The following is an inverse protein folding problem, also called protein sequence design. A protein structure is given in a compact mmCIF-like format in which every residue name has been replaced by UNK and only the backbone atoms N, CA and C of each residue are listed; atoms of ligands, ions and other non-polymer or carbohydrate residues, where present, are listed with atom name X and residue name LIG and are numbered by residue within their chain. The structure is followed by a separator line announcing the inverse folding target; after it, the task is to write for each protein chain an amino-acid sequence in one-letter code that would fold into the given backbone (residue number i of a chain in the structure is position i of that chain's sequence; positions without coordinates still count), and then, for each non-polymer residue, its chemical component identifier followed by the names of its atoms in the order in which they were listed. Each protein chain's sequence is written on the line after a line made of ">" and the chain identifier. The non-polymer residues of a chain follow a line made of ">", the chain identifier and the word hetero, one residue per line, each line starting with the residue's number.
data_IF_432340186802
#
_entry.id   IF_432340186802
#
_cell.length_a   1.000
_cell.length_b   1.000
_cell.length_c   1.000
_cell.angle_alpha   90.00
_cell.angle_beta   90.00
_cell.angle_gamma   90.00
#
_symmetry.space_group_name_H-M   'P 1'
#
loop_
_entity.id
_entity.type
_entity.pdbx_description
1 polymer ?
#
# COMPACT_ATOMS: atom_id res chain seq x y z
N UNK A 1 -0.39 18.08 15.77
CA UNK A 1 -1.13 17.35 16.78
C UNK A 1 -0.45 16.52 17.72
N UNK A 2 -0.04 16.93 18.74
CA UNK A 2 0.68 15.81 19.38
C UNK A 2 0.83 16.44 21.00
N UNK A 3 0.29 17.07 21.37
CA UNK A 3 -0.73 18.12 22.80
C UNK A 3 -1.04 16.76 23.85
N UNK A 4 -0.27 16.58 24.93
CA UNK A 4 -0.88 15.96 25.80
C UNK A 4 -2.00 16.33 26.27
N UNK A 5 -2.87 15.34 26.90
CA UNK A 5 -4.27 15.68 28.05
C UNK A 5 -3.86 17.16 28.69
N UNK A 6 -2.43 16.95 29.82
CA UNK A 6 -2.18 18.13 30.43
C UNK A 6 -1.86 19.01 30.26
N UNK A 7 -1.07 18.91 28.86
CA UNK A 7 -0.27 20.10 27.93
C UNK A 7 -1.89 20.86 27.90
N UNK A 8 -2.58 20.67 26.87
CA UNK A 8 -3.85 21.45 26.37
C UNK A 8 -4.47 21.90 28.01
N UNK A 9 -4.75 21.10 29.10
CA UNK A 9 -5.28 21.52 30.36
C UNK A 9 -4.58 23.09 30.54
N UNK A 10 -3.02 22.44 30.72
CA UNK A 10 -2.20 23.71 31.09
C UNK A 10 -2.48 24.92 30.21
N UNK A 11 -2.47 25.20 29.04
CA UNK A 11 -2.68 26.08 28.21
C UNK A 11 -4.34 26.45 28.37
N UNK A 12 -5.09 25.82 28.39
CA UNK A 12 -6.70 26.21 28.58
C UNK A 12 -6.44 27.00 30.11
N UNK A 13 -5.78 26.79 31.05
CA UNK A 13 -5.18 27.51 32.43
C UNK A 13 -4.72 28.66 32.14
N UNK A 14 -3.57 28.57 31.53
CA UNK A 14 -2.94 29.78 30.67
C UNK A 14 -3.71 31.07 29.99
N UNK A 15 -4.55 30.44 29.31
CA UNK A 15 -5.84 31.70 28.48
C UNK A 15 -6.81 32.27 29.74
N UNK A 16 -7.18 31.29 30.69
CA UNK A 16 -8.11 31.74 31.63
C UNK A 16 -7.51 32.70 32.27
N UNK A 17 -5.95 32.64 32.60
CA UNK A 17 -5.25 33.69 33.65
C UNK A 17 -4.99 35.07 32.84
N UNK A 18 -5.22 35.01 31.68
CA UNK A 18 -4.53 35.85 30.66
C UNK A 18 -5.87 36.33 30.44
N UNK A 19 -7.24 36.39 30.95
CA UNK A 19 -8.76 37.16 30.42
C UNK A 19 -8.87 38.19 31.71
N UNK A 20 -8.81 39.25 31.27
CA UNK A 20 -9.12 40.00 32.82
C UNK A 20 -10.75 39.88 33.35
N UNK A 21 -11.50 39.53 32.38
CA UNK A 21 -12.75 39.51 32.79
C UNK A 21 -13.57 37.81 33.55
N UNK A 22 -12.21 37.00 33.54
CA UNK A 22 -12.38 35.59 34.20
C UNK A 22 -11.46 35.38 35.67
N UNK A 23 -11.03 36.75 36.07
CA UNK A 23 -10.26 37.35 37.73
C UNK A 23 -10.78 36.50 38.52
N UNK A 24 -12.00 37.01 38.63
CA UNK A 24 -13.49 36.66 39.78
C UNK A 24 -13.25 35.32 40.18
N UNK A 25 -13.13 34.33 39.50
CA UNK A 25 -12.54 32.73 39.81
C UNK A 25 -11.26 32.42 39.96
N UNK A 26 -11.38 32.25 41.22
CA UNK A 26 -10.08 32.37 42.17
C UNK A 26 -9.69 31.01 43.04
N UNK A 27 -10.87 29.99 43.07
CA UNK A 27 -10.70 28.98 43.84
C UNK A 27 -9.53 27.85 42.86
N UNK A 28 -8.87 27.36 43.88
CA UNK A 28 -8.18 26.71 43.33
C UNK A 28 -8.13 25.51 43.68
N UNK A 29 -9.53 24.96 43.94
CA UNK A 29 -9.71 23.80 44.33
C UNK A 29 -9.70 22.31 42.77
N UNK A 30 -9.41 21.65 42.97
CA UNK A 30 -9.15 20.53 42.04
C UNK A 30 -11.22 20.36 41.34
N UNK A 31 -12.27 20.60 42.62
CA UNK A 31 -13.27 20.42 41.96
C UNK A 31 -14.06 21.43 42.15
N UNK A 32 -13.17 22.88 41.59
CA UNK A 32 -14.23 24.33 41.18
C UNK A 32 -14.85 23.46 40.27
N UNK A 33 -16.17 24.10 39.96
CA UNK A 33 -16.83 24.24 39.17
C UNK A 33 -16.40 24.44 37.43
N UNK A 34 -15.64 26.00 37.15
CA UNK A 34 -15.08 26.27 36.68
C UNK A 34 -13.75 25.35 36.09
N UNK A 35 -13.08 25.08 36.93
CA UNK A 35 -12.03 24.40 36.59
C UNK A 35 -12.38 22.60 35.84
N UNK A 36 -13.20 21.98 36.55
CA UNK A 36 -14.02 21.09 35.58
C UNK A 36 -14.46 20.63 34.12
N UNK A 37 -14.94 22.44 34.24
CA UNK A 37 -16.00 22.38 33.11
C UNK A 37 -14.57 23.13 31.91
N UNK A 38 -13.39 23.79 32.06
CA UNK A 38 -12.22 23.82 31.50
C UNK A 38 -11.65 22.45 31.08
N UNK A 39 -11.74 21.95 32.12
CA UNK A 39 -11.04 20.45 31.65
C UNK A 39 -12.06 19.44 31.05
N UNK A 40 -12.99 19.33 31.23
CA UNK A 40 -13.65 18.56 29.80
C UNK A 40 -13.93 18.86 28.88
N UNK A 41 -13.57 20.88 28.31
CA UNK A 41 -13.35 20.86 27.07
C UNK A 41 -12.07 20.49 26.75
N UNK A 42 -10.90 20.42 27.42
CA UNK A 42 -9.69 19.85 27.14
C UNK A 42 -10.07 18.43 27.07
N UNK A 43 -10.52 17.94 27.71
CA UNK A 43 -10.63 16.22 26.98
C UNK A 43 -11.43 16.45 25.73
N UNK A 44 -12.73 17.21 24.96
CA UNK A 44 -13.53 17.22 24.23
C UNK A 44 -12.65 17.43 23.25
N UNK A 45 -11.53 18.49 23.05
CA UNK A 45 -10.41 19.12 21.90
C UNK A 45 -9.43 17.36 22.25
N UNK A 46 -9.08 16.98 23.00
CA UNK A 46 -7.77 15.67 22.91
C UNK A 46 -8.54 14.42 22.18
N UNK A 47 -10.12 14.11 22.48
CA UNK A 47 -10.29 13.16 21.64
C UNK A 47 -10.88 13.18 20.21
N UNK A 48 -10.75 14.75 20.16
CA UNK A 48 -11.23 14.94 18.32
C UNK A 48 -9.55 15.00 17.63
N UNK A 49 -8.44 15.44 18.80
CA UNK A 49 -7.21 15.40 18.15
C UNK A 49 -7.04 13.65 17.64
N UNK A 50 -7.01 12.67 18.96
CA UNK A 50 -6.72 10.94 18.58
C UNK A 50 -7.80 10.67 18.09
N UNK A 51 -9.17 10.93 17.48
CA UNK A 51 -10.35 10.75 16.07
C UNK A 51 -9.67 10.96 14.82
N UNK A 52 -8.67 12.30 15.22
CA UNK A 52 -8.03 13.31 13.72
C UNK A 52 -6.67 11.88 13.12
N UNK A 53 -6.21 11.61 14.22
CA UNK A 53 -4.89 10.83 14.25
C UNK A 53 -5.32 9.16 13.81
N UNK A 54 -6.52 8.85 14.12
CA UNK A 54 -6.83 7.64 14.08
C UNK A 54 -7.25 7.41 12.23
N UNK A 55 -7.83 8.44 12.33
CA UNK A 55 -8.28 9.06 10.03
C UNK A 55 -6.92 8.98 9.45
N UNK A 56 -6.02 9.68 10.27
CA UNK A 56 -5.00 10.07 9.15
C UNK A 56 -3.64 8.72 9.15
N UNK A 57 -4.07 7.61 10.43
CA UNK A 57 -3.52 6.53 10.16
C UNK A 57 -4.37 5.75 9.25
N UNK A 58 -5.46 5.72 8.99
CA UNK A 58 -6.50 4.89 8.03
C UNK A 58 -6.19 5.58 6.58
N UNK A 59 -5.84 6.65 6.67
CA UNK A 59 -5.66 7.21 4.92
C UNK A 59 -4.04 6.25 4.94
N UNK A 60 -3.17 6.64 6.03
CA UNK A 60 -2.38 6.28 5.51
C UNK A 60 -2.06 4.44 5.06
N UNK A 61 -2.91 3.48 5.86
CA UNK A 61 -2.54 2.68 5.63
C UNK A 61 -3.69 2.04 4.21
N UNK A 62 -4.74 3.06 4.16
CA UNK A 62 -5.23 2.79 2.72
C UNK A 62 -4.35 3.52 1.43
N UNK A 63 -3.38 4.39 2.01
CA UNK A 63 -2.41 4.71 0.57
C UNK A 63 -0.95 3.39 0.38
N UNK A 64 -1.03 3.24 1.76
CA UNK A 64 0.08 1.57 1.95
C UNK A 64 -1.04 0.62 1.14
N UNK A 65 -1.87 0.33 1.12
CA UNK A 65 -2.53 -0.59 0.85
C UNK A 65 -3.09 -0.24 -0.85
N UNK A 66 -2.87 0.74 -1.25
CA UNK A 66 -3.01 1.28 -2.89
C UNK A 66 -1.73 0.62 -3.52
N UNK A 67 -1.93 0.06 -4.29
CA UNK A 67 -0.99 -0.48 -4.48
C UNK A 67 -0.78 -0.04 -6.20
N UNK A 68 -0.14 1.67 -5.91
CA UNK A 68 0.77 1.98 -6.45
C UNK A 68 1.77 1.46 -7.74
N UNK A 69 1.41 0.78 -8.94
CA UNK A 69 2.95 -0.02 -9.42
C UNK A 69 4.45 0.95 -9.32
N UNK A 70 5.21 0.33 -8.45
CA UNK A 70 6.11 0.75 -8.27
C UNK A 70 7.20 -0.17 -9.12
N UNK A 71 8.46 0.13 -8.97
CA UNK A 71 9.76 -1.12 -9.48
C UNK A 71 9.73 -2.34 -8.63
N UNK A 72 9.74 -2.05 -7.15
CA UNK A 72 9.47 -3.71 -6.46
C UNK A 72 8.11 -4.35 -6.93
N UNK A 73 6.92 -3.40 -7.05
CA UNK A 73 6.13 -4.23 -7.45
C UNK A 73 5.56 -5.10 -8.77
N UNK A 74 6.75 -4.59 -9.57
CA UNK A 74 6.81 -4.78 -11.32
C UNK A 74 7.82 -6.27 -10.96
N UNK A 75 8.80 -6.15 -10.18
CA UNK A 75 9.17 -7.10 -10.05
C UNK A 75 8.84 -8.36 -9.77
N UNK A 76 7.76 -8.14 -8.36
CA UNK A 76 7.20 -9.02 -7.21
C UNK A 76 6.10 -9.65 -8.70
N UNK A 77 5.66 -9.08 -9.47
CA UNK A 77 4.35 -9.84 -10.22
C UNK A 77 5.46 -10.34 -11.39
N UNK A 78 6.85 -10.02 -11.84
CA UNK A 78 7.57 -11.12 -12.59
C UNK A 78 7.86 -12.57 -11.93
N UNK A 79 8.41 -12.12 -10.70
CA UNK A 79 8.67 -13.05 -9.94
C UNK A 79 7.12 -14.32 -9.59
N UNK A 80 6.25 -14.00 -9.82
CA UNK A 80 4.80 -14.44 -9.15
C UNK A 80 4.09 -15.01 -10.50
N UNK A 81 5.14 -15.31 -11.90
CA UNK A 81 4.09 -15.24 -13.22
C UNK A 81 4.61 -16.77 -13.01
N UNK A 82 3.24 -17.12 -13.63
CA UNK A 82 2.62 -18.61 -13.84
C UNK A 82 3.17 -18.98 -15.15
N UNK A 83 3.56 -19.76 -15.92
CA UNK A 83 3.23 -20.18 -17.20
C UNK A 83 2.43 -21.70 -17.13
N UNK A 84 1.71 -21.24 -18.33
CA UNK A 84 0.02 -21.81 -18.39
C UNK A 84 -0.71 -22.05 -17.59
N UNK A 85 -1.05 -20.87 -16.48
CA UNK A 85 -1.98 -20.79 -15.71
C UNK A 85 -3.16 -19.39 -16.14
N UNK A 86 -4.06 -19.13 -15.61
CA UNK A 86 -5.37 -18.24 -16.19
C UNK A 86 -5.39 -16.89 -15.33
N UNK A 87 -5.25 -15.72 -15.31
CA UNK A 87 -5.62 -14.89 -14.75
C UNK A 87 -6.69 -14.65 -14.69
N UNK A 88 -7.05 -14.41 -13.00
CA UNK A 88 -8.53 -14.61 -12.11
C UNK A 88 -8.94 -13.32 -12.82
N UNK A 89 -9.78 -13.18 -13.45
CA UNK A 89 -10.64 -12.09 -14.72
C UNK A 89 -11.34 -11.32 -13.61
N UNK A 90 -11.93 -11.05 -12.31
CA UNK A 90 -12.27 -10.51 -11.27
C UNK A 90 -10.64 -10.22 -10.06
N UNK A 91 -9.57 -10.52 -10.59
CA UNK A 91 -8.45 -10.01 -9.71
C UNK A 91 -7.68 -8.50 -10.21
N UNK A 92 -8.07 -7.79 -9.65
CA UNK A 92 -7.34 -6.15 -9.76
C UNK A 92 -5.65 -6.33 -9.44
N UNK A 93 -5.36 -7.35 -8.91
CA UNK A 93 -4.04 -7.75 -8.79
C UNK A 93 -3.39 -8.64 -9.60
N UNK A 94 -3.60 -9.17 -10.77
CA UNK A 94 -3.25 -10.07 -11.70
C UNK A 94 -3.40 -11.46 -11.14
N UNK A 95 -3.94 -11.86 -9.86
CA UNK A 95 -3.96 -13.56 -9.31
C UNK A 95 -3.91 -14.63 -10.36
N UNK A 96 -3.48 -15.50 -10.46
CA UNK A 96 -3.51 -16.91 -10.95
C UNK A 96 -4.76 -17.69 -10.26
N UNK A 97 -5.46 -17.93 -11.25
CA UNK A 97 -6.54 -18.99 -10.94
C UNK A 97 -5.41 -20.21 -10.17
N UNK A 98 -5.93 -21.26 -9.23
CA UNK A 98 -5.47 -22.14 -8.79
C UNK A 98 -5.88 -23.57 -9.31
N UNK A 99 -6.43 -23.07 -10.94
CA UNK A 99 -6.99 -24.21 -11.59
C UNK A 99 -6.05 -23.74 -12.96
N UNK A 100 -5.60 -25.10 -13.44
CA UNK A 100 -4.96 -24.99 -15.23
C UNK A 100 -5.46 -25.58 -15.98
N UNK A 101 -5.18 -25.87 -17.10
CA UNK A 101 -6.29 -26.69 -18.32
C UNK A 101 -5.24 -27.82 -18.45
N UNK A 102 -5.41 -28.75 -18.52
CA UNK A 102 -4.36 -30.02 -18.56
C UNK A 102 -4.47 -30.39 -20.59
N UNK A 103 -3.69 -30.38 -20.86
CA UNK A 103 -3.40 -30.97 -22.23
C UNK A 103 -4.47 -32.11 -23.28
N UNK A 104 -5.74 -32.13 -22.30
CA UNK A 104 -6.90 -32.62 -23.11
C UNK A 104 -8.14 -31.71 -22.79
N UNK A 105 -7.82 -30.02 -22.49
CA UNK A 105 -8.93 -29.65 -21.99
C UNK A 105 -9.36 -29.59 -20.37
N UNK A 106 -9.31 -30.33 -19.49
CA UNK A 106 -10.02 -30.24 -18.88
C UNK A 106 -9.32 -29.12 -17.35
N UNK A 107 -10.56 -28.63 -16.46
CA UNK A 107 -9.63 -27.80 -15.73
C UNK A 107 -8.75 -28.58 -14.48
N UNK A 108 -8.06 -28.88 -13.85
CA UNK A 108 -7.41 -29.60 -12.72
C UNK A 108 -7.22 -28.19 -11.39
N UNK A 109 -7.48 -28.44 -10.64
CA UNK A 109 -7.25 -27.82 -9.20
C UNK A 109 -5.69 -28.01 -9.27
N UNK A 110 -4.41 -27.32 -9.15
CA UNK A 110 -3.33 -27.22 -9.10
C UNK A 110 -2.85 -27.57 -7.71
N UNK A 111 -1.66 -28.84 -7.41
CA UNK A 111 -0.94 -29.19 -6.48
C UNK A 111 0.15 -28.14 -6.41
N UNK A 112 0.49 -27.49 -4.98
CA UNK A 112 1.66 -26.77 -4.50
C UNK A 112 2.97 -26.96 -5.22
N UNK A 113 3.26 -28.32 -5.61
CA UNK A 113 4.26 -28.36 -6.53
C UNK A 113 3.98 -28.45 -8.06
N UNK A 114 3.08 -28.12 -8.96
CA UNK A 114 2.89 -27.36 -9.78
C UNK A 114 2.44 -26.02 -9.99
N UNK A 115 2.09 -25.36 -8.95
CA UNK A 115 2.94 -23.90 -8.86
C UNK A 115 4.02 -23.30 -9.13
N UNK A 116 4.33 -23.67 -8.01
CA UNK A 116 6.20 -24.16 -7.99
C UNK A 116 7.06 -24.25 -9.16
N UNK A 117 6.98 -24.99 -10.16
CA UNK A 117 7.20 -25.34 -11.24
C UNK A 117 6.51 -24.32 -12.71
N UNK A 118 5.27 -23.84 -12.04
CA UNK A 118 4.84 -23.18 -13.42
C UNK A 118 6.07 -21.71 -13.13
N UNK A 119 6.33 -21.63 -12.02
CA UNK A 119 7.07 -19.97 -12.11
C UNK A 119 8.43 -20.57 -12.44
N UNK A 120 8.55 -20.05 -13.69
CA UNK A 120 9.53 -20.23 -15.26
C UNK A 120 10.56 -18.83 -14.38
N UNK A 121 9.95 -17.58 -13.80
CA UNK A 121 11.02 -16.62 -13.56
C UNK A 121 11.67 -16.56 -12.53
N UNK A 122 12.81 -16.68 -12.26
CA UNK A 122 13.46 -16.76 -10.59
C UNK A 122 14.19 -15.68 -10.38
N UNK A 123 14.60 -14.93 -11.20
CA UNK A 123 14.97 -13.77 -11.07
C UNK A 123 14.72 -12.47 -11.99
N UNK A 124 14.51 -11.61 -11.29
CA UNK A 124 13.62 -10.26 -12.28
C UNK A 124 14.59 -8.69 -11.89
N UNK A 125 15.02 -8.20 -12.98
CA UNK A 125 15.61 -6.94 -11.84
C UNK A 125 14.85 -5.59 -12.99
N UNK A 126 14.31 -4.63 -12.10
CA UNK A 126 13.19 -3.79 -12.73
C UNK A 126 13.54 -2.17 -12.84
N UNK A 127 14.20 -1.59 -13.89
CA UNK A 127 14.40 -0.19 -13.74
C UNK A 127 13.37 1.15 -14.53
N UNK A 128 12.91 2.03 -13.83
CA UNK A 128 11.88 3.08 -14.23
C UNK A 128 13.04 4.19 -14.44
N UNK A 129 12.82 4.39 -15.74
CA UNK A 129 13.29 5.79 -16.26
C UNK A 129 12.92 6.57 -16.85
N UNK A 130 13.00 8.03 -16.52
CA UNK A 130 11.60 9.19 -17.29
C UNK A 130 12.96 9.59 -18.26
N UNK A 131 12.00 9.51 -19.38
CA UNK A 131 12.57 9.87 -20.46
C UNK A 131 12.47 11.44 -20.55
N UNK A 132 13.28 12.16 -21.23
CA UNK A 132 13.01 13.58 -21.40
C UNK A 132 12.13 14.19 -21.68
N UNK A 133 10.90 13.40 -22.55
CA UNK A 133 9.36 13.59 -23.01
C UNK A 133 8.40 13.36 -21.90
N UNK A 134 9.17 13.29 -20.44
CA UNK A 134 7.74 12.88 -19.37
C UNK A 134 7.46 11.26 -19.40
N UNK A 135 7.73 10.46 -19.93
CA UNK A 135 7.31 9.32 -20.54
C UNK A 135 8.07 8.32 -19.53
N UNK A 136 7.35 8.12 -18.43
CA UNK A 136 7.61 6.53 -17.89
C UNK A 136 8.22 5.32 -18.73
N UNK A 137 9.43 5.08 -18.77
CA UNK A 137 9.97 3.73 -19.52
C UNK A 137 10.20 2.48 -18.41
N UNK A 138 9.41 1.30 -18.04
CA UNK A 138 10.39 0.69 -17.24
C UNK A 138 11.01 -0.40 -18.03
N UNK A 139 12.16 -0.62 -17.92
CA UNK A 139 12.95 -1.86 -18.25
C UNK A 139 12.71 -3.14 -17.09
N UNK A 140 12.64 -4.04 -17.96
CA UNK A 140 13.06 -5.43 -17.06
C UNK A 140 13.46 -6.26 -17.73
N UNK A 141 14.35 -7.00 -16.96
CA UNK A 141 15.34 -7.99 -16.82
C UNK A 141 15.12 -9.09 -16.24
N UNK A 142 14.77 -10.40 -16.89
CA UNK A 142 13.95 -11.36 -16.55
C UNK A 142 15.19 -12.94 -16.74
N UNK A 143 15.20 -13.55 -15.99
CA UNK A 143 16.04 -15.20 -16.09
C UNK A 143 15.00 -16.00 -14.99
N UNK A 144 15.55 -17.34 -15.75
CA UNK A 144 14.87 -18.50 -15.25
C UNK A 144 16.08 -19.32 -14.13
N UNK A 145 15.98 -20.28 -13.83
CA UNK A 145 16.88 -21.13 -12.67
C UNK A 145 18.39 -21.26 -13.67
N UNK A 146 18.24 -21.57 -14.39
CA UNK A 146 19.49 -21.91 -15.66
C UNK A 146 19.87 -20.41 -15.98
N UNK A 147 20.40 -20.08 -15.31
CA UNK A 147 20.92 -18.12 -16.35
C UNK A 147 21.91 -18.64 -17.76
N UNK A 148 22.02 -19.73 -17.62
CA UNK A 148 22.57 -19.83 -19.57
C UNK A 148 21.12 -19.95 -20.21
N UNK A 149 20.10 -20.64 -19.90
CA UNK A 149 18.99 -20.94 -21.20
C UNK A 149 18.05 -19.51 -21.02
N UNK A 150 18.06 -19.43 -21.98
CA UNK A 150 17.39 -17.94 -22.62
C UNK A 150 15.89 -18.71 -22.88
N UNK A 151 15.12 -17.99 -21.93
CA UNK A 151 13.93 -18.06 -22.47
C UNK A 151 13.02 -18.40 -23.27
N UNK A 152 12.14 -19.46 -23.95
CA UNK A 152 11.67 -19.77 -25.28
C UNK A 152 10.62 -18.51 -25.59
N UNK A 153 10.97 -18.13 -27.08
CA UNK A 153 9.79 -17.23 -27.00
C UNK A 153 8.99 -17.41 -26.96
N UNK A 154 7.94 -18.16 -27.07
CA UNK A 154 6.32 -18.72 -26.68
C UNK A 154 6.25 -18.34 -25.22
N UNK A 155 6.77 -18.66 -23.84
CA UNK A 155 7.12 -18.26 -22.73
C UNK A 155 7.37 -16.47 -22.36
N UNK A 156 8.03 -16.37 -23.40
CA UNK A 156 8.14 -14.86 -23.40
C UNK A 156 7.09 -13.61 -23.97
N UNK A 157 6.19 -14.25 -24.86
CA UNK A 157 5.29 -13.88 -25.19
C UNK A 157 4.01 -13.88 -24.13
N UNK A 158 4.10 -14.97 -23.71
CA UNK A 158 3.13 -15.07 -22.73
C UNK A 158 3.18 -14.29 -21.48
N UNK A 159 4.46 -13.77 -20.71
CA UNK A 159 5.16 -12.95 -20.07
C UNK A 159 4.91 -11.91 -20.42
N UNK A 160 5.04 -11.33 -21.72
CA UNK A 160 4.35 -9.68 -22.38
C UNK A 160 3.46 -9.98 -22.34
N UNK A 161 2.25 -10.62 -22.62
CA UNK A 161 0.92 -10.37 -22.19
C UNK A 161 0.33 -10.27 -21.30
N UNK A 162 0.78 -11.14 -20.02
CA UNK A 162 1.31 -10.97 -18.85
C UNK A 162 0.91 -9.19 -18.36
N UNK A 163 2.40 -9.20 -18.28
CA UNK A 163 2.35 -7.97 -17.92
C UNK A 163 1.77 -6.42 -18.47
N UNK A 164 1.60 -6.69 -20.06
CA UNK A 164 0.63 -5.77 -20.22
C UNK A 164 -0.49 -5.54 -19.89
N UNK A 165 -1.19 -6.47 -19.55
CA UNK A 165 -2.65 -7.10 -18.40
C UNK A 165 -2.92 -6.31 -17.43
N UNK A 166 -1.53 -6.53 -16.67
CA UNK A 166 -1.53 -6.05 -15.18
C UNK A 166 -0.62 -4.32 -15.21
N UNK A 167 -0.34 -4.02 -16.09
CA UNK A 167 0.45 -2.58 -16.07
C UNK A 167 -0.76 -1.39 -15.85
N UNK A 168 0.08 -0.63 -15.17
CA UNK A 168 -0.71 0.55 -15.02
C UNK A 168 -0.61 1.38 -16.52
N UNK A 169 -1.99 1.94 -16.24
CA UNK A 169 -1.97 2.91 -17.29
C UNK A 169 -1.12 4.05 -17.81
N UNK A 170 -0.72 4.27 -18.73
CA UNK A 170 0.67 5.17 -18.73
C UNK A 170 2.06 4.60 -19.07
N UNK A 171 2.60 3.52 -18.07
CA UNK A 171 3.86 2.79 -17.99
C UNK A 171 4.33 2.04 -19.51
N UNK A 172 5.20 2.56 -19.98
CA UNK A 172 5.90 2.28 -21.35
C UNK A 172 6.82 0.96 -20.72
N UNK A 173 6.26 -0.49 -20.88
CA UNK A 173 7.13 -1.62 -20.56
C UNK A 173 7.91 -2.45 -21.53
N UNK A 174 9.32 -2.57 -21.28
CA UNK A 174 9.73 -3.38 -22.30
C UNK A 174 10.79 -4.57 -21.71
N UNK A 175 10.59 -5.73 -21.85
CA UNK A 175 11.19 -7.03 -21.37
C UNK A 175 12.40 -7.55 -21.88
#
# INVERSE_FOLDING_TARGET
>A
MNSTLQELIGLILSLKEANPFLQGLTSNSKTAVWRNMLETVAFMIFNFQEALRLHMKEIDDKIAAQKVPNEKWYREQALRFQYGFELDPLSYTGEFLPTYEDGNGNIITATQQEIEDSKIIKYASVTANISGNGVKKISMKIAGENMDEVISDEKALAFKSYIERIQATGDNIVV
#
